data_IF_022529827624
#
_entry.id   IF_022529827624
#
_cell.length_a   1.000
_cell.length_b   1.000
_cell.length_c   1.000
_cell.angle_alpha   90.00
_cell.angle_beta   90.00
_cell.angle_gamma   90.00
#
_symmetry.space_group_name_H-M   'P 1'
#
loop_
_entity.id
_entity.type
_entity.pdbx_description
1 polymer ?
#
# COMPACT_ATOMS: atom_id res chain seq x y z
N UNK A 1 20.49 6.11 27.80
CA UNK A 1 19.60 7.11 27.50
C UNK A 1 18.36 6.19 28.00
N UNK A 2 17.51 6.79 28.87
CA UNK A 2 15.78 5.90 28.93
C UNK A 2 14.72 5.95 28.00
N UNK A 3 13.94 5.41 28.18
CA UNK A 3 12.89 5.58 26.71
C UNK A 3 12.37 6.44 26.20
N UNK A 4 12.45 7.49 27.30
CA UNK A 4 11.47 9.01 27.47
C UNK A 4 12.55 10.17 26.73
N UNK A 5 13.76 9.88 26.36
CA UNK A 5 14.65 10.67 25.59
C UNK A 5 15.24 9.85 23.76
N UNK A 6 14.53 9.18 23.48
CA UNK A 6 14.52 8.53 22.34
C UNK A 6 14.12 9.45 21.19
N UNK A 7 14.52 10.80 20.89
CA UNK A 7 13.58 11.18 19.32
C UNK A 7 13.72 10.67 18.23
N UNK A 8 12.64 10.09 17.89
CA UNK A 8 12.52 9.52 16.28
C UNK A 8 11.78 10.35 14.93
N UNK A 9 12.61 10.82 14.43
CA UNK A 9 11.90 11.40 13.08
C UNK A 9 11.40 10.50 12.06
N UNK A 10 10.01 10.80 11.35
CA UNK A 10 9.61 9.92 10.82
C UNK A 10 9.89 10.76 9.61
N UNK A 11 10.16 10.88 8.42
CA UNK A 11 10.05 11.41 6.93
C UNK A 11 9.65 10.92 5.93
N UNK A 12 8.31 11.69 5.65
CA UNK A 12 7.37 10.96 4.89
C UNK A 12 5.45 10.79 5.82
N UNK A 13 4.86 11.73 5.09
CA UNK A 13 3.41 11.66 5.62
C UNK A 13 2.63 11.11 4.97
N UNK A 14 2.94 10.15 4.06
CA UNK A 14 1.83 9.01 3.95
C UNK A 14 1.35 7.57 5.22
N UNK A 15 0.12 7.18 4.17
CA UNK A 15 -0.20 5.86 5.34
C UNK A 15 1.12 5.33 5.85
N UNK A 16 2.09 4.95 5.54
CA UNK A 16 3.49 4.22 6.43
C UNK A 16 4.10 4.96 7.29
N UNK A 17 4.06 6.41 6.96
CA UNK A 17 4.71 7.13 7.75
C UNK A 17 4.24 7.12 8.90
N UNK A 18 2.62 7.92 9.02
CA UNK A 18 1.83 8.04 10.07
C UNK A 18 1.14 6.46 10.50
N UNK A 19 1.03 6.10 9.99
CA UNK A 19 0.92 4.39 10.95
C UNK A 19 2.10 4.09 12.09
N UNK A 20 3.31 4.57 11.46
CA UNK A 20 4.56 4.14 11.92
C UNK A 20 4.91 5.04 13.38
N UNK A 21 4.55 6.03 12.92
CA UNK A 21 4.55 7.25 13.85
C UNK A 21 3.95 7.03 15.40
N UNK A 22 2.15 6.41 14.54
CA UNK A 22 1.33 6.00 15.67
C UNK A 22 1.62 4.75 16.48
N UNK A 23 2.52 4.28 15.87
CA UNK A 23 2.53 2.61 16.48
C UNK A 23 3.81 3.14 17.31
N UNK A 24 4.86 4.03 17.36
CA UNK A 24 5.38 4.72 18.14
C UNK A 24 5.43 5.56 19.32
N UNK A 25 4.18 6.22 18.75
CA UNK A 25 3.94 6.99 19.94
C UNK A 25 2.88 5.85 21.32
N UNK A 26 2.52 5.56 20.41
CA UNK A 26 1.95 4.49 21.64
C UNK A 26 2.43 3.18 22.29
N UNK A 27 3.99 3.06 21.33
CA UNK A 27 5.15 2.52 21.82
C UNK A 27 6.16 3.31 23.16
N UNK A 28 5.49 4.99 23.32
CA UNK A 28 5.99 5.71 24.52
C UNK A 28 7.17 6.30 23.96
N UNK A 29 7.44 6.59 23.30
CA UNK A 29 8.64 6.81 21.56
C UNK A 29 7.99 8.52 21.38
N UNK A 30 9.12 9.57 21.83
CA UNK A 30 9.10 10.63 21.25
C UNK A 30 8.93 10.98 19.80
N UNK A 31 8.26 11.33 18.79
CA UNK A 31 8.12 11.02 17.75
C UNK A 31 7.46 12.23 17.01
N UNK A 32 8.51 12.72 15.64
CA UNK A 32 7.57 13.65 15.36
C UNK A 32 7.52 13.86 13.35
N UNK A 33 6.87 13.47 12.24
CA UNK A 33 6.80 13.62 11.27
C UNK A 33 6.59 14.58 10.77
N UNK A 34 7.68 14.51 9.09
CA UNK A 34 7.99 15.60 8.74
C UNK A 34 7.57 15.22 7.00
N UNK A 35 6.85 16.21 6.54
CA UNK A 35 6.27 15.71 5.15
C UNK A 35 6.41 16.87 4.24
N UNK A 36 6.67 16.68 3.01
CA UNK A 36 7.18 17.41 2.07
C UNK A 36 5.69 18.46 1.27
N UNK A 37 5.08 17.64 1.60
CA UNK A 37 3.39 18.54 1.05
C UNK A 37 3.35 19.43 2.19
N UNK A 38 2.91 20.50 1.63
CA UNK A 38 2.41 21.95 2.48
C UNK A 38 0.37 20.96 2.71
N UNK A 39 0.18 20.36 2.35
CA UNK A 39 -1.17 19.87 2.39
C UNK A 39 -1.31 18.47 2.25
N UNK A 40 -1.74 17.80 3.28
CA UNK A 40 -2.10 16.09 3.02
C UNK A 40 -3.16 16.25 2.51
N UNK A 41 -2.99 16.08 0.64
CA UNK A 41 -4.00 15.71 -0.38
C UNK A 41 -3.89 14.77 -0.93
N UNK A 42 -4.42 13.44 -0.93
CA UNK A 42 -4.54 12.18 -1.95
C UNK A 42 -5.37 12.63 -3.07
N UNK A 43 -4.58 12.26 -4.77
CA UNK A 43 -5.43 12.19 -5.92
C UNK A 43 -6.20 11.50 -6.10
N UNK A 44 -7.34 11.24 -6.20
CA UNK A 44 -8.79 10.34 -5.99
C UNK A 44 -8.25 8.59 -6.63
N UNK A 45 -8.10 7.55 -5.00
CA UNK A 45 -7.66 6.60 -5.54
C UNK A 45 -8.55 5.67 -4.41
N UNK A 46 -8.81 4.21 -4.64
CA UNK A 46 -9.01 3.40 -3.96
C UNK A 46 -7.81 2.83 -3.39
N UNK A 47 -8.21 2.02 -2.13
CA UNK A 47 -6.77 1.23 -2.09
C UNK A 47 -7.73 0.28 -0.87
N UNK A 48 -7.14 -1.05 -1.23
CA UNK A 48 -7.56 -2.22 -0.08
C UNK A 48 -6.59 -2.62 1.07
N UNK A 49 -7.19 -2.73 2.51
CA UNK A 49 -6.72 -2.87 3.75
C UNK A 49 -6.80 -4.31 3.85
N UNK A 50 -6.31 -5.45 4.21
CA UNK A 50 -6.70 -6.79 4.64
C UNK A 50 -6.51 -6.91 5.99
N UNK A 51 -6.64 -8.12 6.39
CA UNK A 51 -6.80 -8.48 8.19
C UNK A 51 -5.67 -7.95 8.59
N UNK A 52 -4.38 -8.29 7.93
CA UNK A 52 -3.18 -8.32 9.02
C UNK A 52 -2.41 -6.37 8.94
N UNK A 53 -3.44 -5.65 8.29
CA UNK A 53 -3.14 -4.34 8.35
C UNK A 53 -4.28 -3.85 9.35
N UNK A 54 -5.48 -4.22 8.61
CA UNK A 54 -6.40 -3.15 9.36
C UNK A 54 -6.41 -3.75 10.96
N UNK A 55 -5.90 -5.17 11.56
CA UNK A 55 -6.07 -5.63 13.08
C UNK A 55 -4.96 -4.11 13.17
N UNK A 56 -3.80 -4.25 12.86
CA UNK A 56 -3.09 -2.87 13.13
C UNK A 56 -3.73 -1.50 13.74
N UNK A 57 -4.14 -1.51 12.69
CA UNK A 57 -5.11 -0.18 12.58
C UNK A 57 -6.23 0.20 13.96
N UNK A 58 -6.63 -1.03 14.03
CA UNK A 58 -8.03 -1.26 15.00
C UNK A 58 -7.30 -1.54 16.04
N UNK A 59 -5.91 -1.78 16.66
CA UNK A 59 -5.44 -1.84 17.65
C UNK A 59 -4.72 0.01 17.88
N UNK A 60 -4.63 0.79 17.26
CA UNK A 60 -4.25 2.08 17.06
C UNK A 60 -5.19 2.98 17.64
N UNK A 61 -6.84 2.31 17.81
CA UNK A 61 -7.72 2.93 18.15
C UNK A 61 -8.26 3.86 17.06
N UNK A 62 -8.14 3.42 15.55
CA UNK A 62 -8.22 3.87 14.43
C UNK A 62 -10.22 3.49 14.09
N UNK A 63 -10.41 2.26 14.63
CA UNK A 63 -11.04 1.11 14.45
C UNK A 63 -13.01 2.11 13.60
N UNK A 64 -13.92 3.03 14.86
CA UNK A 64 -14.85 4.09 14.45
C UNK A 64 -14.59 4.79 13.47
N UNK A 65 -13.13 4.90 13.09
CA UNK A 65 -12.81 5.74 12.18
C UNK A 65 -13.29 5.03 10.32
N UNK A 66 -12.52 3.64 10.71
CA UNK A 66 -12.32 3.16 9.64
C UNK A 66 -13.78 2.22 9.31
N UNK A 67 -14.30 1.75 10.18
CA UNK A 67 -15.83 1.96 10.00
C UNK A 67 -17.00 2.89 9.54
N UNK A 68 -16.91 4.05 9.65
CA UNK A 68 -17.12 5.12 9.03
C UNK A 68 -17.23 5.63 7.24
N UNK A 69 -16.17 5.05 7.08
CA UNK A 69 -15.63 5.16 5.86
C UNK A 69 -15.16 4.16 4.96
N UNK A 70 -14.92 3.12 5.48
CA UNK A 70 -14.58 1.76 4.81
C UNK A 70 -15.87 1.02 4.25
N UNK A 71 -15.58 0.92 3.22
CA UNK A 71 -16.36 -0.58 2.59
C UNK A 71 -15.64 -1.99 2.72
N UNK A 72 -16.52 -2.97 3.17
CA UNK A 72 -16.67 -4.22 3.63
C UNK A 72 -16.95 -5.00 2.40
N UNK A 73 -15.80 -5.55 1.26
CA UNK A 73 -16.73 -6.58 0.29
C UNK A 73 -16.88 -7.75 0.97
N UNK A 74 -18.22 -8.21 0.33
CA UNK A 74 -18.08 -9.80 0.59
C UNK A 74 -17.39 -10.86 -0.12
N UNK A 75 -16.90 -10.53 -0.91
CA UNK A 75 -16.23 -11.52 -1.73
C UNK A 75 -14.91 -10.92 -2.70
N UNK A 76 -13.66 -11.44 -3.12
CA UNK A 76 -13.14 -11.23 -4.29
C UNK A 76 -13.27 -11.81 -5.75
N UNK A 77 -14.06 -11.10 -6.26
CA UNK A 77 -14.92 -11.96 -8.24
C UNK A 77 -13.50 -12.07 -8.65
N UNK A 78 -12.70 -12.75 -9.32
CA UNK A 78 -12.37 -13.01 -9.99
C UNK A 78 -13.08 -13.15 -11.74
N UNK A 79 -12.52 -12.65 -12.54
CA UNK A 79 -13.75 -12.40 -13.81
C UNK A 79 -12.56 -12.97 -15.18
N UNK A 80 -13.55 -13.36 -15.81
CA UNK A 80 -12.82 -13.37 -17.25
C UNK A 80 -13.17 -12.23 -18.38
N UNK A 81 -12.32 -11.37 -19.00
CA UNK A 81 -12.67 -10.10 -19.57
C UNK A 81 -13.39 -10.09 -20.51
N UNK A 82 -14.12 -10.88 -21.23
CA UNK A 82 -14.54 -10.49 -22.36
C UNK A 82 -16.20 -11.08 -21.79
N UNK A 83 -16.60 -12.62 -21.47
CA UNK A 83 -17.57 -13.13 -21.18
C UNK A 83 -18.46 -12.74 -19.78
N UNK A 84 -17.22 -12.02 -18.80
CA UNK A 84 -17.76 -11.90 -17.66
C UNK A 84 -17.34 -13.40 -16.85
N UNK A 85 -17.62 -14.12 -16.79
CA UNK A 85 -17.65 -15.63 -16.59
C UNK A 85 -16.88 -15.26 -15.09
N UNK A 86 -17.36 -16.15 -13.89
CA UNK A 86 -16.75 -15.95 -12.67
C UNK A 86 -15.36 -17.35 -12.88
N UNK A 87 -14.37 -16.91 -12.83
CA UNK A 87 -13.36 -17.71 -12.69
C UNK A 87 -13.53 -18.35 -11.35
N UNK A 88 -13.25 -17.18 -10.49
CA UNK A 88 -13.32 -17.80 -8.90
C UNK A 88 -14.30 -16.41 -7.87
N UNK A 89 -15.16 -17.03 -7.03
CA UNK A 89 -15.28 -16.03 -5.89
C UNK A 89 -14.84 -16.39 -4.41
N UNK A 90 -13.71 -15.88 -4.07
CA UNK A 90 -13.45 -16.34 -2.90
C UNK A 90 -14.12 -15.27 -1.43
N UNK A 91 -14.29 -15.71 -0.47
CA UNK A 91 -15.18 -14.88 0.74
C UNK A 91 -14.43 -14.15 1.27
N UNK A 92 -14.46 -12.74 1.23
CA UNK A 92 -14.15 -11.91 2.15
C UNK A 92 -15.57 -11.67 3.23
N UNK A 93 -15.50 -10.68 3.84
CA UNK A 93 -16.54 -9.86 4.94
C UNK A 93 -16.07 -10.77 5.94
N UNK A 94 -17.34 -11.20 6.82
CA UNK A 94 -17.51 -12.15 7.64
C UNK A 94 -16.59 -13.82 7.89
N UNK A 95 -16.60 -13.85 7.11
CA UNK A 95 -15.75 -15.31 6.73
C UNK A 95 -14.54 -15.02 7.13
N UNK A 96 -13.70 -13.79 6.27
CA UNK A 96 -12.02 -13.44 6.38
C UNK A 96 -12.04 -12.62 8.30
N UNK A 97 -13.14 -12.32 8.78
CA UNK A 97 -12.85 -11.30 10.08
C UNK A 97 -13.21 -12.68 10.82
N UNK A 98 -14.15 -13.66 10.39
CA UNK A 98 -14.11 -14.70 11.92
C UNK A 98 -12.99 -15.62 11.65
N UNK A 99 -12.14 -15.77 10.28
CA UNK A 99 -11.00 -16.86 10.43
C UNK A 99 -9.84 -16.00 11.01
N UNK A 100 -9.63 -14.68 10.75
CA UNK A 100 -8.77 -14.02 10.90
C UNK A 100 -8.73 -12.97 12.03
N UNK A 101 -9.56 -12.55 12.79
CA UNK A 101 -9.89 -11.85 13.92
C UNK A 101 -10.07 -10.48 13.68
N UNK A 102 -10.09 -10.01 12.23
CA UNK A 102 -9.58 -9.09 11.65
C UNK A 102 -10.64 -8.32 10.38
N UNK A 103 -11.13 -7.15 9.87
CA UNK A 103 -12.55 -7.06 8.42
C UNK A 103 -11.48 -6.44 7.70
N UNK A 104 -11.79 -7.02 6.31
CA UNK A 104 -11.07 -6.30 4.90
C UNK A 104 -12.24 -5.40 4.69
N UNK A 105 -11.67 -3.92 4.21
CA UNK A 105 -12.08 -2.80 3.94
C UNK A 105 -11.64 -2.34 2.51
N UNK A 106 -12.01 -2.02 1.71
CA UNK A 106 -12.02 -0.56 0.72
C UNK A 106 -12.23 0.91 1.21
N UNK A 107 -11.15 1.71 0.85
CA UNK A 107 -10.92 3.05 1.54
C UNK A 107 -10.84 3.95 0.02
N UNK A 108 -11.55 5.20 0.32
CA UNK A 108 -11.00 6.14 -0.46
C UNK A 108 -9.48 6.56 0.33
N UNK A 109 -8.68 6.76 -0.68
CA UNK A 109 -7.48 6.57 0.07
C UNK A 109 -7.44 7.73 1.26
N UNK A 110 -7.55 9.12 0.47
CA UNK A 110 -7.39 10.03 0.93
C UNK A 110 -8.28 10.46 2.67
N UNK A 111 -9.44 9.04 2.59
CA UNK A 111 -10.29 8.85 4.33
C UNK A 111 -9.40 8.20 4.98
N UNK A 112 -8.46 7.44 4.15
CA UNK A 112 -7.56 6.69 5.30
C UNK A 112 -6.52 7.72 5.66
N UNK A 113 -5.86 8.19 4.75
CA UNK A 113 -5.04 9.39 5.26
C UNK A 113 -5.17 10.30 6.17
N UNK A 114 -6.48 10.73 6.24
CA UNK A 114 -7.00 11.89 6.95
C UNK A 114 -7.35 11.16 8.44
N UNK A 115 -7.68 10.00 8.65
CA UNK A 115 -7.69 8.96 9.77
C UNK A 115 -6.71 8.53 10.69
N UNK A 116 -5.59 8.66 9.64
CA UNK A 116 -4.47 8.56 10.54
C UNK A 116 -3.19 9.93 10.68
N UNK A 117 -4.10 10.75 10.15
CA UNK A 117 -3.47 12.27 10.22
C UNK A 117 -4.33 12.78 11.67
N UNK A 118 -5.81 12.48 12.19
CA UNK A 118 -6.16 13.15 12.84
C UNK A 118 -5.95 12.58 14.02
N UNK A 119 -5.98 11.04 13.75
CA UNK A 119 -5.10 10.59 15.10
C UNK A 119 -3.57 10.93 15.84
N UNK A 120 -3.12 11.33 14.93
CA UNK A 120 -1.56 12.02 15.59
C UNK A 120 -2.14 13.72 15.92
N UNK A 121 -1.39 13.73 17.23
CA UNK A 121 -1.32 14.71 18.00
C UNK A 121 -0.74 15.99 16.63
N UNK A 122 -1.51 17.21 16.24
CA UNK A 122 -1.01 17.50 15.79
C UNK A 122 0.39 18.78 15.58
N UNK A 123 0.67 18.57 16.97
CA UNK A 123 2.36 19.40 16.93
C UNK A 123 3.28 18.50 16.83
N UNK A 124 2.74 17.14 16.44
CA UNK A 124 3.81 16.01 15.82
C UNK A 124 3.97 15.89 14.38
N UNK A 125 3.65 16.57 13.96
CA UNK A 125 3.64 16.63 11.97
C UNK A 125 3.93 18.06 11.35
N UNK A 126 4.77 18.08 10.96
CA UNK A 126 5.32 19.35 10.59
C UNK A 126 4.88 18.76 8.70
N UNK A 127 4.31 19.72 7.94
CA UNK A 127 4.17 19.68 6.31
C UNK A 127 4.85 21.23 6.12
N UNK A 128 5.49 20.93 4.82
CA UNK A 128 6.33 21.73 3.99
C UNK A 128 7.84 21.44 4.38
N UNK A 129 8.06 20.35 4.82
CA UNK A 129 9.26 19.87 5.34
C UNK A 129 9.93 18.86 4.58
N UNK A 130 10.45 19.20 3.06
CA UNK A 130 11.40 18.71 2.36
C UNK A 130 12.31 17.99 2.96
N UNK A 131 12.93 17.07 2.96
CA UNK A 131 14.25 16.66 3.52
C UNK A 131 15.43 16.94 2.45
N UNK A 132 16.44 17.67 2.56
CA UNK A 132 17.12 17.88 1.86
C UNK A 132 18.30 17.19 1.88
N UNK A 133 18.90 16.33 3.22
CA UNK A 133 19.80 15.46 3.09
C UNK A 133 19.92 15.02 5.11
N UNK A 134 20.86 14.11 5.91
CA UNK A 134 21.20 14.32 7.06
C UNK A 134 22.38 13.98 6.86
N UNK A 135 23.05 13.98 8.54
CA UNK A 135 24.17 13.91 8.77
C UNK A 135 24.39 12.79 10.09
N UNK A 136 24.47 11.98 10.47
CA UNK A 136 25.34 10.79 11.35
C UNK A 136 26.04 11.34 12.15
N UNK A 137 26.31 11.83 13.73
CA UNK A 137 27.12 12.73 14.53
C UNK A 137 27.48 11.40 15.56
N UNK A 138 27.18 10.33 15.58
CA UNK A 138 27.49 8.80 16.17
C UNK A 138 26.33 9.02 17.35
N UNK A 139 26.14 9.55 17.75
CA UNK A 139 24.95 9.79 19.30
C UNK A 139 23.93 9.96 18.76
N UNK A 140 23.84 10.75 17.41
CA UNK A 140 22.51 11.64 17.20
C UNK A 140 22.74 11.90 15.55
N UNK A 141 21.85 11.99 14.83
CA UNK A 141 21.62 12.38 13.31
C UNK A 141 20.42 13.71 13.35
N UNK A 142 21.28 14.31 12.62
CA UNK A 142 20.97 16.14 11.86
C UNK A 142 20.31 15.80 10.79
N UNK A 143 19.27 16.47 10.65
CA UNK A 143 18.38 16.17 9.47
C UNK A 143 18.26 17.97 9.06
N UNK A 144 18.35 17.95 7.28
CA UNK A 144 18.66 18.93 6.86
C UNK A 144 17.09 19.68 6.07
N UNK A 145 16.50 20.71 6.24
CA UNK A 145 15.12 20.82 5.15
C UNK A 145 15.69 21.43 4.23
N UNK A 146 15.15 21.49 3.09
CA UNK A 146 15.14 22.16 2.10
C UNK A 146 14.84 24.11 2.20
N UNK A 147 14.14 24.33 3.32
CA UNK A 147 13.74 26.10 3.71
C UNK A 147 14.70 26.00 4.86
N UNK A 148 15.84 25.44 4.93
CA UNK A 148 17.14 26.12 5.91
C UNK A 148 17.02 25.24 7.30
N UNK A 149 16.02 24.94 8.07
CA UNK A 149 15.78 24.32 8.94
C UNK A 149 16.89 23.13 9.18
N UNK A 150 16.95 22.91 10.44
CA UNK A 150 17.90 21.93 11.11
C UNK A 150 17.17 21.07 11.93
N UNK A 151 17.43 19.82 12.76
CA UNK A 151 16.59 19.18 13.25
C UNK A 151 17.66 17.75 13.95
N UNK A 152 17.47 17.64 15.42
CA UNK A 152 18.22 16.76 16.05
C UNK A 152 17.18 15.24 15.93
N UNK A 153 17.59 14.04 15.62
CA UNK A 153 16.78 13.18 15.99
C UNK A 153 17.89 12.08 16.63
N UNK A 154 17.15 11.19 17.49
CA UNK A 154 18.48 9.52 17.74
C UNK A 154 17.82 9.20 17.05
N UNK A 155 16.76 8.88 16.24
CA UNK A 155 16.82 7.57 15.09
C UNK A 155 16.10 8.16 13.79
N UNK A 156 15.66 7.76 12.36
CA UNK A 156 15.68 8.17 11.29
C UNK A 156 15.29 7.38 10.74
N UNK A 157 13.68 7.39 10.59
CA UNK A 157 13.05 6.07 9.18
C UNK A 157 12.30 6.88 8.18
N UNK A 158 12.87 7.27 7.29
CA UNK A 158 12.61 6.85 5.97
C UNK A 158 11.37 6.64 5.43
N UNK A 159 10.59 7.16 5.53
CA UNK A 159 8.63 6.49 5.10
C UNK A 159 8.26 7.52 3.47
N UNK A 160 9.27 7.89 3.00
CA UNK A 160 9.37 8.72 1.78
C UNK A 160 9.29 8.56 0.33
N UNK A 161 8.53 7.41 0.31
CA UNK A 161 8.22 6.62 -0.72
C UNK A 161 9.17 6.32 -1.93
N UNK A 162 8.64 6.09 -2.71
CA UNK A 162 9.59 5.36 -4.12
C UNK A 162 10.89 6.47 -4.41
N UNK A 163 10.47 7.33 -4.36
CA UNK A 163 11.45 8.35 -4.67
C UNK A 163 12.31 8.93 -3.59
N UNK A 164 12.40 8.00 -2.65
CA UNK A 164 13.08 8.47 -1.03
C UNK A 164 14.28 9.21 -1.06
N UNK A 165 14.72 10.25 0.01
CA UNK A 165 15.94 10.89 -0.39
C UNK A 165 16.43 10.26 0.81
N UNK A 166 15.98 9.72 1.48
CA UNK A 166 16.78 8.77 3.06
C UNK A 166 17.12 7.95 1.89
N UNK A 167 16.40 6.78 1.46
CA UNK A 167 17.16 6.19 0.74
C UNK A 167 18.40 6.25 -0.33
N UNK A 168 18.35 7.37 -0.65
CA UNK A 168 19.25 8.23 -1.76
C UNK A 168 20.29 7.73 -1.15
N UNK A 169 20.51 8.81 0.10
CA UNK A 169 21.53 8.89 0.53
C UNK A 169 22.08 8.48 1.99
N UNK A 170 20.94 6.50 2.26
CA UNK A 170 21.54 6.03 2.64
C UNK A 170 22.56 4.87 1.91
N UNK A 171 21.82 4.73 0.45
CA UNK A 171 22.21 3.14 -0.23
C UNK A 171 23.08 3.92 -1.37
N UNK A 172 22.92 5.08 -1.57
CA UNK A 172 23.18 5.60 -2.91
C UNK A 172 22.03 5.96 -4.10
N UNK A 173 22.22 6.71 -5.19
CA UNK A 173 21.43 6.62 -6.33
C UNK A 173 21.06 5.56 -6.74
N UNK A 174 19.66 5.18 -7.29
CA UNK A 174 18.96 4.15 -7.70
C UNK A 174 18.07 4.56 -8.74
N UNK A 175 17.00 4.22 -9.80
CA UNK A 175 16.38 4.53 -10.74
C UNK A 175 14.97 3.83 -10.17
N UNK A 176 13.72 3.91 -10.19
CA UNK A 176 12.99 2.84 -9.99
C UNK A 176 12.80 2.35 -11.61
N UNK A 177 12.61 1.03 -11.72
CA UNK A 177 12.14 0.18 -12.87
C UNK A 177 10.85 0.07 -13.39
N UNK A 178 10.70 0.76 -14.75
CA UNK A 178 9.37 0.69 -14.93
C UNK A 178 9.11 -0.76 -15.63
N UNK A 179 7.62 -1.14 -14.94
CA UNK A 179 7.10 -2.39 -15.17
C UNK A 179 6.50 -2.80 -16.49
N UNK A 180 6.57 -2.40 -17.70
CA UNK A 180 5.84 -2.43 -18.98
C UNK A 180 4.06 -2.35 -18.57
N UNK A 181 3.87 -1.57 -17.40
CA UNK A 181 2.43 -1.21 -16.90
C UNK A 181 2.04 0.04 -16.91
N UNK A 182 1.28 0.63 -17.37
CA UNK A 182 0.41 1.92 -17.15
C UNK A 182 -1.27 1.64 -16.27
N UNK A 183 -1.24 1.75 -15.51
CA UNK A 183 -2.91 1.97 -15.37
C UNK A 183 -3.78 3.48 -15.53
N UNK A 184 -4.61 3.15 -15.89
CA UNK A 184 -6.02 4.33 -15.72
C UNK A 184 -6.37 4.07 -14.61
N UNK A 185 -6.93 5.47 -13.79
CA UNK A 185 -7.27 5.08 -12.62
C UNK A 185 -8.67 6.24 -12.85
N UNK A 186 -10.12 5.82 -11.95
CA UNK A 186 -10.91 6.59 -11.59
C UNK A 186 -12.31 6.73 -10.94
N UNK A 187 -12.20 7.74 -10.03
CA UNK A 187 -13.59 7.72 -8.91
C UNK A 187 -14.90 7.78 -9.63
N UNK A 188 -15.57 6.94 -9.80
CA UNK A 188 -16.69 7.11 -10.46
C UNK A 188 -18.16 7.24 -9.33
N UNK A 189 -18.77 8.20 -9.38
CA UNK A 189 -19.92 8.75 -8.55
C UNK A 189 -21.00 7.18 -8.26
N UNK A 190 -21.49 6.72 -7.42
CA UNK A 190 -22.38 5.14 -7.34
C UNK A 190 -23.79 5.41 -8.28
N UNK A 191 -24.50 6.55 -8.08
CA UNK A 191 -25.69 7.20 -8.73
C UNK A 191 -25.60 7.03 -9.97
N UNK A 192 -24.55 7.03 -10.96
CA UNK A 192 -23.92 6.88 -12.16
C UNK A 192 -24.02 5.48 -12.77
N UNK A 193 -23.80 4.80 -11.84
CA UNK A 193 -23.74 3.13 -12.43
C UNK A 193 -24.73 2.28 -12.00
N UNK A 194 -25.98 2.66 -11.24
CA UNK A 194 -27.03 2.02 -10.55
C UNK A 194 -27.29 1.24 -12.01
N UNK A 195 -27.50 1.42 -13.09
CA UNK A 195 -28.26 0.91 -13.84
C UNK A 195 -27.80 -0.78 -14.17
N UNK A 196 -26.37 -0.94 -13.42
CA UNK A 196 -25.48 -2.08 -14.14
C UNK A 196 -25.35 -3.14 -12.47
N UNK A 197 -25.99 -2.51 -11.21
CA UNK A 197 -26.35 -3.33 -10.23
C UNK A 197 -25.22 -4.04 -9.63
N UNK A 198 -24.31 -3.49 -9.43
CA UNK A 198 -22.57 -4.05 -8.93
C UNK A 198 -23.35 -4.09 -7.67
N UNK A 199 -22.53 -5.11 -6.94
CA UNK A 199 -22.73 -5.80 -5.76
C UNK A 199 -21.56 -5.30 -5.35
N UNK A 200 -21.18 -5.55 -3.78
CA UNK A 200 -20.43 -4.74 -3.02
C UNK A 200 -19.08 -6.10 -2.99
N UNK A 201 -18.28 -6.16 -3.80
CA UNK A 201 -17.07 -7.21 -4.76
C UNK A 201 -16.15 -5.94 -4.44
N UNK A 202 -14.70 -6.81 -4.40
CA UNK A 202 -13.39 -6.79 -5.03
C UNK A 202 -13.65 -7.57 -6.34
N UNK A 203 -13.35 -6.82 -7.58
CA UNK A 203 -13.41 -6.96 -8.81
C UNK A 203 -12.38 -7.25 -9.17
N UNK A 204 -12.09 -8.23 -10.26
CA UNK A 204 -10.50 -8.42 -10.79
C UNK A 204 -11.14 -8.81 -12.08
N UNK A 205 -10.84 -8.20 -13.62
CA UNK A 205 -11.10 -9.05 -14.60
C UNK A 205 -9.83 -9.01 -15.02
N UNK A 206 -9.47 -10.36 -15.62
CA UNK A 206 -8.47 -10.55 -16.43
C UNK A 206 -7.99 -11.33 -17.75
N UNK A 207 -7.39 -10.45 -18.37
CA UNK A 207 -7.40 -10.61 -20.15
C UNK A 207 -6.03 -10.06 -20.66
N UNK A 208 -5.95 -10.30 -21.95
CA UNK A 208 -4.83 -10.30 -22.88
C UNK A 208 -4.17 -9.20 -22.80
N UNK A 209 -2.74 -9.02 -22.32
CA UNK A 209 -2.07 -7.71 -21.51
C UNK A 209 -2.25 -6.83 -21.02
N UNK A 210 -4.00 -6.82 -20.04
CA UNK A 210 -4.05 -6.32 -18.82
C UNK A 210 -5.21 -7.04 -17.93
N UNK A 211 -5.59 -6.33 -17.07
CA UNK A 211 -6.68 -6.70 -16.13
C UNK A 211 -7.57 -5.00 -15.55
N UNK A 212 -8.69 -5.45 -15.59
CA UNK A 212 -9.58 -4.60 -14.58
C UNK A 212 -9.68 -4.64 -13.10
N UNK A 213 -9.59 -3.50 -12.12
CA UNK A 213 -10.07 -3.93 -11.31
C UNK A 213 -11.01 -2.70 -10.37
N UNK A 214 -12.42 -3.30 -10.07
CA UNK A 214 -13.23 -2.01 -9.35
C UNK A 214 -14.15 -2.68 -8.00
N UNK A 215 -14.25 -2.08 -7.49
CA UNK A 215 -14.63 -1.83 -6.31
C UNK A 215 -15.36 -0.62 -5.40
N UNK A 216 -16.19 -0.73 -4.25
CA UNK A 216 -16.59 0.54 -3.84
C UNK A 216 -16.05 1.27 -2.65
N UNK A 217 -15.90 2.58 -2.49
CA UNK A 217 -15.34 3.37 -1.93
C UNK A 217 -15.86 4.54 -1.03
N UNK A 218 -14.82 5.06 0.35
CA UNK A 218 -16.14 6.50 0.28
C UNK A 218 -17.38 5.97 1.16
N UNK A 219 -17.25 4.29 1.98
CA UNK A 219 -18.65 4.47 2.42
C UNK A 219 -19.71 4.25 1.22
N UNK A 220 -19.61 4.06 0.14
CA UNK A 220 -20.39 3.46 -0.81
C UNK A 220 -20.46 4.33 -2.08
N UNK A 221 -19.89 5.39 -1.50
CA UNK A 221 -20.18 6.77 -2.42
C UNK A 221 -19.82 6.79 -3.95
N UNK A 222 -18.68 6.12 -4.18
CA UNK A 222 -17.36 5.82 -5.03
C UNK A 222 -17.64 4.46 -5.57
N UNK A 223 -17.81 4.19 -6.84
CA UNK A 223 -16.80 2.94 -7.10
C UNK A 223 -15.32 3.67 -7.66
N UNK A 224 -14.18 3.02 -7.25
CA UNK A 224 -13.03 3.31 -7.55
C UNK A 224 -12.75 2.46 -8.98
N UNK A 225 -11.80 2.54 -9.67
CA UNK A 225 -11.44 1.75 -10.67
C UNK A 225 -9.92 1.90 -11.15
N UNK A 226 -9.40 0.70 -11.29
CA UNK A 226 -8.27 0.65 -11.81
C UNK A 226 -7.86 -0.23 -12.91
N UNK A 227 -7.74 0.60 -14.08
CA UNK A 227 -7.30 -0.56 -15.87
C UNK A 227 -6.02 -0.31 -16.14
N UNK A 228 -5.67 -1.20 -16.13
CA UNK A 228 -3.91 -2.08 -16.14
C UNK A 228 -4.70 -2.27 -17.74
N UNK A 229 -2.82 -1.92 -18.13
CA UNK A 229 -2.68 -2.69 -19.80
C UNK A 229 -0.99 -2.40 -19.76
N UNK A 230 -0.62 -3.30 -20.44
CA UNK A 230 0.91 -3.45 -20.72
C UNK A 230 1.08 -2.36 -22.24
N UNK A 231 2.36 -2.03 -21.77
CA UNK A 231 3.12 -0.83 -22.80
C UNK A 231 4.27 -0.92 -22.77
N UNK A 232 4.68 -1.31 -24.18
CA UNK A 232 6.56 -1.27 -23.96
C UNK A 232 7.43 -0.36 -23.79
N UNK A 233 6.83 1.29 -24.01
CA UNK A 233 7.45 2.38 -23.72
C UNK A 233 6.64 3.39 -22.96
N UNK A 234 7.27 4.04 -22.02
CA UNK A 234 6.56 5.13 -21.32
C UNK A 234 7.58 6.35 -20.57
N UNK A 235 7.27 7.36 -21.18
CA UNK A 235 8.12 8.34 -21.62
C UNK A 235 8.32 9.74 -19.84
N UNK A 236 6.83 9.40 -19.23
CA UNK A 236 6.65 10.08 -18.04
C UNK A 236 6.17 9.87 -16.72
N UNK A 237 7.26 10.35 -15.76
CA UNK A 237 6.70 9.85 -14.51
C UNK A 237 5.61 10.89 -14.20
N UNK A 238 4.87 10.63 -13.77
CA UNK A 238 3.89 11.60 -13.03
C UNK A 238 2.84 10.91 -12.68
N UNK A 239 2.52 11.07 -11.14
CA UNK A 239 1.23 10.52 -10.40
C UNK A 239 -0.08 11.30 -10.69
N UNK A 240 -0.52 13.02 -11.36
CA UNK A 240 -1.18 13.83 -11.55
C UNK A 240 -1.66 13.84 -13.26
N UNK A 241 -0.81 12.82 -14.06
CA UNK A 241 -1.28 12.94 -15.56
C UNK A 241 -2.56 13.00 -15.51
N UNK A 242 -3.06 13.73 -16.35
CA UNK A 242 -4.62 13.22 -16.60
C UNK A 242 -4.56 12.69 -18.04
N UNK A 243 -5.57 11.39 -18.25
CA UNK A 243 -5.44 10.63 -19.36
C UNK A 243 -7.19 11.42 -19.89
N UNK A 244 -6.72 10.58 -21.13
CA UNK A 244 -8.29 11.18 -21.92
C UNK A 244 -9.23 9.71 -21.67
N UNK A 245 -10.31 10.07 -21.06
CA UNK A 245 -11.10 8.47 -21.25
C UNK A 245 -11.33 7.78 -22.88
N UNK A 246 -11.32 8.68 -23.44
CA UNK A 246 -11.52 7.93 -24.82
C UNK A 246 -9.94 6.99 -25.21
N UNK A 247 -9.01 7.32 -24.65
CA UNK A 247 -8.05 6.43 -24.34
C UNK A 247 -8.18 5.14 -24.00
N UNK A 248 -8.54 4.98 -22.34
CA UNK A 248 -8.74 4.18 -21.48
C UNK A 248 -9.58 3.31 -22.25
N UNK A 249 -11.10 3.86 -22.78
CA UNK A 249 -11.70 3.06 -23.53
C UNK A 249 -11.45 2.09 -24.64
N UNK A 250 -10.47 2.98 -25.32
CA UNK A 250 -9.83 2.10 -26.84
C UNK A 250 -9.03 1.24 -26.00
N UNK A 251 -7.92 1.33 -25.12
CA UNK A 251 -7.40 0.78 -24.37
C UNK A 251 -7.96 -0.82 -23.87
N UNK A 252 -9.04 -0.64 -23.89
CA UNK A 252 -10.21 -2.19 -23.21
C UNK A 252 -11.41 -2.12 -24.14
N UNK A 253 -11.32 -2.22 -25.45
CA UNK A 253 -11.76 -2.34 -26.78
C UNK A 253 -11.97 -3.40 -27.02
N UNK A 254 -13.63 -4.15 -26.66
CA UNK A 254 -14.12 -5.53 -27.01
C UNK A 254 -13.87 -6.36 -25.04
N UNK A 255 -13.54 -5.97 -24.37
CA UNK A 255 -13.46 -6.31 -23.16
C UNK A 255 -15.25 -6.12 -22.54
N UNK A 256 -15.93 -6.96 -21.75
CA UNK A 256 -17.33 -6.85 -21.33
C UNK A 256 -17.43 -5.71 -21.28
N UNK A 257 -19.12 -5.78 -21.76
CA UNK A 257 -19.43 -4.19 -21.07
C UNK A 257 -19.27 -3.55 -20.62
N UNK A 258 -19.23 -4.11 -19.13
CA UNK A 258 -19.27 -3.52 -17.84
C UNK A 258 -18.41 -2.51 -17.31
N UNK A 259 -17.02 -3.13 -17.93
CA UNK A 259 -15.60 -2.87 -18.00
C UNK A 259 -16.09 -1.46 -18.64
N UNK A 260 -16.77 -1.12 -19.86
CA UNK A 260 -16.53 0.04 -20.93
C UNK A 260 -17.44 0.85 -20.18
N UNK A 261 -18.27 0.53 -19.52
CA UNK A 261 -19.74 1.64 -18.92
C UNK A 261 -19.11 2.35 -17.62
N UNK A 262 -17.95 1.17 -16.82
CA UNK A 262 -17.57 2.04 -15.39
C UNK A 262 -16.54 3.12 -15.96
N UNK A 263 -15.48 2.80 -16.98
CA UNK A 263 -14.57 3.95 -17.59
C UNK A 263 -15.14 5.04 -18.32
N UNK A 264 -16.49 5.19 -18.94
CA UNK A 264 -17.51 5.78 -19.42
C UNK A 264 -17.78 6.57 -18.89
N UNK A 265 -17.74 6.51 -17.45
CA UNK A 265 -19.07 6.50 -16.60
C UNK A 265 -17.94 8.29 -15.68
N UNK A 266 -17.09 8.32 -15.74
CA UNK A 266 -16.06 8.98 -15.30
C UNK A 266 -16.20 10.64 -16.47
N UNK A 267 -15.73 11.75 -16.19
CA UNK A 267 -15.28 12.92 -16.69
C UNK A 267 -14.35 13.26 -16.82
N UNK A 268 -12.91 12.52 -15.99
CA UNK A 268 -11.58 12.98 -16.44
C UNK A 268 -10.78 11.13 -16.13
N UNK A 269 -9.65 11.03 -16.35
CA UNK A 269 -9.23 9.78 -15.56
C UNK A 269 -8.04 10.23 -15.37
N UNK A 270 -6.88 9.68 -14.43
CA UNK A 270 -5.60 9.97 -14.26
C UNK A 270 -4.83 8.39 -14.86
N UNK A 271 -3.51 9.32 -15.63
CA UNK A 271 -2.95 8.07 -16.16
C UNK A 271 -1.49 7.75 -15.55
N UNK A 272 -0.92 6.60 -14.55
CA UNK A 272 0.12 6.45 -14.49
C UNK A 272 1.09 4.85 -14.84
N UNK A 273 1.99 5.68 -14.85
CA UNK A 273 3.11 4.33 -15.55
C UNK A 273 2.94 3.72 -13.99
N UNK A 274 3.30 2.19 -14.20
CA UNK A 274 3.84 1.32 -12.87
C UNK A 274 5.28 1.06 -12.69
N UNK A 275 6.17 1.62 -11.33
CA UNK A 275 7.15 1.41 -11.55
C UNK A 275 7.85 0.28 -10.39
N UNK A 276 8.10 -0.38 -9.68
CA UNK A 276 8.84 -1.56 -9.29
C UNK A 276 10.38 -1.04 -8.63
N UNK A 277 10.88 -1.46 -7.72
CA UNK A 277 12.47 -1.62 -7.43
C UNK A 277 12.85 -3.22 -7.27
N UNK A 278 13.75 -3.31 -7.49
CA UNK A 278 13.90 -4.60 -6.89
C UNK A 278 15.01 -5.09 -5.05
N UNK A 279 14.12 -6.16 -4.86
CA UNK A 279 14.54 -6.42 -3.23
C UNK A 279 15.53 -5.70 -2.80
N UNK A 280 15.24 -4.67 -1.56
CA UNK A 280 16.78 -3.93 -1.30
C UNK A 280 17.66 -5.28 -0.01
N UNK A 281 18.39 -5.37 -0.05
CA UNK A 281 19.46 -6.51 0.38
C UNK A 281 19.94 -5.90 2.18
N UNK A 282 19.47 -4.05 2.03
CA UNK A 282 19.45 -3.57 3.29
C UNK A 282 18.55 -2.07 3.62
N UNK A 283 18.12 -2.83 4.30
CA UNK A 283 17.02 -1.39 4.92
C UNK A 283 17.45 -0.67 5.89
N UNK A 284 18.68 -0.85 6.83
CA UNK A 284 19.13 -0.34 8.13
C UNK A 284 20.52 0.18 7.96
N UNK A 285 20.83 1.17 8.64
CA UNK A 285 22.34 1.33 8.45
C UNK A 285 22.64 2.62 10.22
N UNK A 286 23.09 2.01 10.78
CA UNK A 286 23.54 2.84 11.77
C UNK A 286 21.87 2.79 12.64
N UNK A 287 21.44 4.19 12.66
CA UNK A 287 20.61 4.78 13.30
C UNK A 287 19.23 5.46 12.35
N UNK A 288 19.68 4.59 11.09
CA UNK A 288 18.59 5.07 10.00
C UNK A 288 18.00 3.52 9.44
N UNK A 289 16.92 3.69 9.16
CA UNK A 289 16.44 2.98 8.68
C UNK A 289 15.46 3.35 7.62
N UNK A 290 14.74 2.61 6.54
CA UNK A 290 13.42 2.51 5.24
C UNK A 290 12.52 2.40 5.93
N UNK A 291 11.37 2.22 5.55
CA UNK A 291 9.89 2.07 5.72
C UNK A 291 8.90 1.97 4.50
N UNK A 292 7.86 1.08 4.09
CA UNK A 292 7.25 1.12 2.72
C UNK A 292 7.81 1.09 1.93
N UNK A 293 7.49 2.08 0.64
CA UNK A 293 7.58 2.03 -0.62
C UNK A 293 8.93 2.81 -0.69
N UNK A 294 9.69 3.35 0.19
CA UNK A 294 10.60 4.08 0.28
C UNK A 294 12.06 2.38 0.13
N UNK A 295 11.62 0.78 0.82
CA UNK A 295 12.19 -0.12 0.57
C UNK A 295 12.09 -1.14 -0.37
N UNK A 296 10.55 -1.16 -0.35
CA UNK A 296 9.82 -2.17 -0.77
C UNK A 296 8.72 -1.97 -1.95
N UNK A 297 8.68 -0.75 -3.01
CA UNK A 297 7.50 -0.34 -3.50
C UNK A 297 7.69 -1.74 -4.23
N UNK A 298 6.39 -2.07 -4.75
CA UNK A 298 5.77 -3.66 -5.58
C UNK A 298 4.74 -3.02 -6.28
N UNK A 299 4.33 -3.92 -7.28
CA UNK A 299 3.33 -3.49 -8.41
C UNK A 299 2.03 -3.55 -7.20
N UNK A 300 0.47 -2.93 -7.84
CA UNK A 300 -0.54 -3.20 -6.95
C UNK A 300 -1.31 -4.46 -7.19
N UNK A 301 -0.76 -5.97 -7.98
CA UNK A 301 -1.51 -6.84 -7.72
C UNK A 301 -1.47 -7.84 -6.85
N UNK A 302 -1.34 -7.17 -6.08
CA UNK A 302 -1.65 -7.97 -4.39
C UNK A 302 -2.20 -7.07 -3.46
N UNK A 303 -2.76 -5.49 -3.79
CA UNK A 303 -3.57 -4.84 -3.05
C UNK A 303 -2.47 -4.68 -1.46
N UNK A 304 -0.97 -4.70 -1.30
CA UNK A 304 -0.85 -5.16 -0.06
C UNK A 304 0.54 -4.18 0.37
N UNK A 305 1.14 -3.02 -0.75
CA UNK A 305 2.11 -1.79 -0.34
C UNK A 305 1.29 -1.47 0.55
N UNK A 306 0.42 -0.42 1.16
CA UNK A 306 0.35 0.24 2.50
C UNK A 306 -0.19 -0.84 3.47
N UNK A 307 -0.20 -2.17 3.26
CA UNK A 307 -0.42 -3.12 4.17
C UNK A 307 0.88 -3.65 4.83
N UNK A 308 1.73 -3.85 4.02
CA UNK A 308 3.27 -3.66 4.32
C UNK A 308 3.65 -2.79 5.10
N UNK A 309 3.27 -1.08 4.54
CA UNK A 309 4.02 -0.37 5.32
C UNK A 309 3.60 0.24 6.62
N UNK A 310 2.13 -0.72 6.85
CA UNK A 310 1.53 -0.47 8.04
C UNK A 310 2.15 -1.67 9.24
N UNK A 311 2.31 -2.70 8.45
CA UNK A 311 2.88 -3.65 9.26
C UNK A 311 4.04 -3.23 9.43
N UNK A 312 5.34 -2.47 8.67
CA UNK A 312 6.67 -2.10 9.24
C UNK A 312 6.31 -1.50 10.33
N UNK A 313 5.75 -0.14 10.51
CA UNK A 313 5.23 0.63 11.55
C UNK A 313 4.97 -0.17 12.80
N UNK A 314 4.48 -1.28 12.88
CA UNK A 314 4.32 -1.91 14.15
C UNK A 314 5.33 -3.00 14.32
N UNK A 315 6.28 -3.25 13.51
CA UNK A 315 7.55 -4.46 13.78
C UNK A 315 8.44 -3.36 14.11
N UNK A 316 8.65 -2.45 13.95
CA UNK A 316 9.75 -1.28 14.13
C UNK A 316 9.40 -0.74 15.50
N UNK A 317 8.00 -0.58 15.80
CA UNK A 317 7.96 0.19 17.32
C UNK A 317 8.24 -1.31 18.17
N UNK A 318 7.77 -2.75 18.10
CA UNK A 318 8.04 -3.49 18.74
C UNK A 318 9.58 -4.06 19.02
N UNK A 319 10.40 -3.50 17.94
CA UNK A 319 11.94 -4.13 17.93
C UNK A 319 12.64 -2.87 18.73
N UNK A 320 12.34 -1.89 18.58
CA UNK A 320 12.55 -0.35 19.29
C UNK A 320 12.44 -0.78 20.84
N UNK A 321 10.90 -0.96 20.92
CA UNK A 321 10.46 -1.13 22.07
C UNK A 321 11.60 -2.55 23.05
N UNK A 322 11.74 -3.67 22.55
CA UNK A 322 12.76 -4.65 23.21
C UNK A 322 13.86 -4.23 23.27
N UNK A 323 14.31 -3.43 22.34
CA UNK A 323 15.87 -3.57 22.30
C UNK A 323 16.67 -2.28 23.05
N UNK A 324 15.39 -1.23 23.36
CA UNK A 324 15.69 -0.48 23.93
C UNK A 324 16.61 0.98 23.60
N UNK A 325 16.61 2.14 24.26
CA UNK A 325 17.78 3.54 23.41
C UNK A 325 18.95 3.21 23.61
N UNK A 326 19.52 2.07 24.26
CA UNK A 326 20.68 1.60 24.65
C UNK A 326 21.48 0.87 22.99
N UNK A 327 21.03 0.51 22.24
CA UNK A 327 21.21 -0.64 20.76
C UNK A 327 20.49 -0.08 20.07
N UNK A 328 19.78 0.91 19.43
CA UNK A 328 18.79 1.59 18.42
C UNK A 328 19.72 0.53 17.14
N UNK A 329 21.08 0.10 17.05
CA UNK A 329 21.21 -0.36 15.49
C UNK A 329 20.84 -1.79 15.57
N UNK A 330 21.01 -2.35 16.86
CA UNK A 330 20.51 -3.62 16.77
C UNK A 330 18.94 -3.89 16.85
N UNK A 331 18.39 -2.93 17.38
CA UNK A 331 16.58 -2.24 16.89
C UNK A 331 16.35 -2.88 15.38
N UNK A 332 17.57 -1.80 14.63
CA UNK A 332 16.55 -1.50 13.65
C UNK A 332 17.31 -2.71 12.95
N UNK A 333 18.36 -3.47 12.84
CA UNK A 333 18.82 -4.40 12.19
C UNK A 333 17.74 -5.70 12.35
N UNK A 334 17.10 -5.98 13.68
CA UNK A 334 16.18 -7.01 13.68
C UNK A 334 14.83 -6.58 13.19
N UNK A 335 14.66 -5.71 13.13
CA UNK A 335 13.21 -4.82 12.63
C UNK A 335 13.70 -5.45 10.63
N UNK A 336 14.54 -4.79 9.87
CA UNK A 336 14.75 -5.49 8.63
C UNK A 336 14.78 -6.77 8.42
N UNK A 337 15.15 -7.69 9.53
CA UNK A 337 15.44 -8.98 9.19
C UNK A 337 13.86 -9.42 9.34
N UNK A 338 12.91 -9.10 10.21
CA UNK A 338 11.59 -9.95 10.48
C UNK A 338 10.93 -9.68 9.22
N UNK A 339 11.08 -8.03 8.60
CA UNK A 339 10.12 -7.41 7.64
C UNK A 339 10.72 -7.93 6.16
N UNK A 340 11.99 -7.49 6.23
CA UNK A 340 12.59 -8.23 4.63
C UNK A 340 11.72 -9.04 3.86
N UNK A 341 12.11 -10.43 3.85
CA UNK A 341 11.79 -11.73 3.93
C UNK A 341 10.46 -11.48 3.46
N UNK A 342 9.31 -11.29 4.34
CA UNK A 342 8.51 -10.78 4.19
C UNK A 342 7.72 -9.82 2.72
N UNK A 343 8.23 -8.94 3.17
CA UNK A 343 7.91 -7.86 1.57
C UNK A 343 8.75 -8.05 0.41
N UNK A 344 9.37 -9.04 0.49
CA UNK A 344 10.56 -9.39 -0.65
C UNK A 344 9.61 -10.22 -1.31
N UNK A 345 9.10 -11.69 -0.58
CA UNK A 345 7.97 -12.61 -1.13
C UNK A 345 7.11 -11.92 -1.82
N UNK A 346 6.13 -10.74 -1.35
CA UNK A 346 4.85 -9.87 -1.31
C UNK A 346 5.37 -9.15 -3.31
N UNK A 347 6.99 -8.56 -3.03
CA UNK A 347 7.40 -8.09 -4.19
C UNK A 347 7.25 -8.92 -5.67
N UNK A 348 7.69 -10.29 -5.38
CA UNK A 348 8.15 -11.35 -6.30
C UNK A 348 6.52 -12.22 -6.37
N UNK A 349 5.77 -12.05 -5.77
CA UNK A 349 4.30 -12.25 -6.02
C UNK A 349 3.51 -11.49 -6.97
N UNK A 350 3.81 -9.93 -6.35
CA UNK A 350 2.96 -8.91 -7.25
C UNK A 350 3.82 -9.13 -8.52
N UNK A 351 4.89 -9.20 -9.16
CA UNK A 351 5.57 -9.74 -10.31
C UNK A 351 5.01 -10.44 -10.81
N UNK A 352 4.55 -11.79 -10.24
CA UNK A 352 4.01 -13.14 -10.93
C UNK A 352 2.79 -13.07 -11.52
N UNK A 353 1.51 -12.10 -10.48
CA UNK A 353 0.91 -11.50 -10.63
C UNK A 353 0.48 -11.31 -12.12
N UNK A 354 1.94 -9.95 -12.80
CA UNK A 354 1.67 -9.20 -13.93
C UNK A 354 1.38 -10.41 -14.58
N UNK A 355 2.10 -11.52 -14.99
CA UNK A 355 1.67 -12.69 -15.84
C UNK A 355 0.53 -13.40 -15.83
N UNK A 356 0.26 -13.69 -14.59
CA UNK A 356 -0.86 -14.36 -14.26
C UNK A 356 -2.15 -13.87 -14.83
N UNK A 357 -2.54 -12.19 -14.62
CA UNK A 357 -3.90 -11.66 -14.82
C UNK A 357 -3.29 -11.26 -16.34
N UNK A 358 -2.51 -11.35 -16.88
CA UNK A 358 -2.22 -11.22 -18.18
C UNK A 358 -1.96 -11.58 -19.37
N UNK A 359 -2.24 -13.02 -19.14
CA UNK A 359 -2.09 -14.07 -20.24
C UNK A 359 -2.76 -13.97 -20.95
N UNK A 360 -2.47 -14.50 -22.14
CA UNK A 360 -3.42 -14.20 -23.76
C UNK A 360 -4.26 -15.50 -23.97
N UNK A 361 -5.05 -15.33 -24.74
CA UNK A 361 -6.44 -16.44 -24.68
C UNK A 361 -5.52 -17.43 -24.83
N UNK A 362 -5.62 -18.72 -24.49
CA UNK A 362 -4.60 -20.41 -25.05
C UNK A 362 -4.70 -20.92 -24.05
N UNK A 363 -3.93 -22.20 -23.87
CA UNK A 363 -3.74 -23.31 -22.75
C UNK A 363 -3.45 -22.81 -21.65
N UNK A 364 -2.62 -21.67 -21.88
CA UNK A 364 -1.94 -21.34 -20.29
C UNK A 364 -2.82 -20.65 -19.30
N UNK A 365 -4.05 -20.04 -20.14
CA UNK A 365 -5.14 -18.80 -19.47
C UNK A 365 -6.20 -20.02 -19.18
N UNK A 366 -6.69 -20.95 -19.68
CA UNK A 366 -7.06 -22.16 -19.47
C UNK A 366 -6.69 -23.12 -18.34
N UNK A 367 -5.50 -23.19 -18.03
CA UNK A 367 -5.04 -23.93 -17.10
C UNK A 367 -4.95 -23.09 -15.51
N UNK A 368 -4.76 -21.56 -15.81
CA UNK A 368 -4.70 -20.71 -14.64
C UNK A 368 -6.41 -20.70 -14.43
N UNK A 369 -7.65 -20.78 -15.03
CA UNK A 369 -8.64 -20.62 -14.86
C UNK A 369 -9.38 -21.55 -14.21
N UNK A 370 -9.24 -22.88 -14.54
CA UNK A 370 -8.89 -24.15 -13.94
C UNK A 370 -8.48 -24.27 -12.30
N UNK A 371 -7.25 -23.64 -12.47
CA UNK A 371 -6.90 -23.49 -10.98
C UNK A 371 -7.42 -22.52 -10.25
N UNK A 372 -7.97 -21.61 -10.81
CA UNK A 372 -8.42 -20.82 -10.29
C UNK A 372 -10.23 -21.36 -9.51
N UNK A 373 -10.87 -21.79 -10.63
CA UNK A 373 -12.16 -22.86 -10.15
C UNK A 373 -12.04 -23.61 -9.29
N UNK A 374 -10.76 -24.77 -9.50
CA UNK A 374 -10.24 -25.86 -8.47
C UNK A 374 -10.24 -25.21 -6.70
N UNK A 375 -10.02 -23.99 -6.94
CA UNK A 375 -9.17 -23.44 -4.90
C UNK A 375 -10.67 -23.54 -4.17
N UNK A 376 -11.81 -22.65 -4.66
CA UNK A 376 -13.32 -23.24 -3.93
C UNK A 376 -12.51 -22.58 -2.04
N UNK A 377 -13.62 -22.80 -1.34
CA UNK A 377 -12.94 -22.65 0.27
C UNK A 377 -11.68 -22.86 0.55
N UNK A 378 -10.94 -23.65 -0.10
CA UNK A 378 -9.69 -23.39 0.33
C UNK A 378 -8.80 -22.08 0.40
N UNK A 379 -9.34 -21.04 -0.39
CA UNK A 379 -8.74 -19.76 -0.75
C UNK A 379 -8.87 -19.24 1.06
N UNK A 380 -9.40 -19.21 1.98
CA UNK A 380 -9.45 -18.72 3.10
C UNK A 380 -7.98 -19.52 3.80
N UNK A 381 -7.83 -20.74 4.00
CA UNK A 381 -7.20 -21.29 4.62
C UNK A 381 -5.79 -21.02 3.90
N UNK A 382 -5.45 -20.84 2.16
CA UNK A 382 -4.45 -20.30 1.72
C UNK A 382 -3.96 -19.21 2.08
N UNK A 383 -4.29 -18.20 2.43
CA UNK A 383 -4.64 -16.64 2.85
C UNK A 383 -4.01 -16.43 4.32
N UNK A 384 -3.65 -17.87 5.03
CA UNK A 384 -3.57 -17.33 6.40
C UNK A 384 -2.28 -16.87 6.76
N UNK A 385 -0.68 -17.18 6.01
CA UNK A 385 0.20 -16.66 6.26
C UNK A 385 0.65 -15.55 5.46
N UNK A 386 -0.48 -14.72 5.11
CA UNK A 386 -0.53 -13.23 4.40
C UNK A 386 -1.71 -12.82 5.82
N UNK A 387 -2.86 -13.41 5.83
CA UNK A 387 -3.76 -12.44 6.23
C UNK A 387 -3.37 -12.24 8.45
N UNK A 388 -3.44 -13.71 8.12
CA UNK A 388 -3.42 -13.94 10.10
C UNK A 388 -2.10 -13.58 10.75
N UNK A 389 -1.23 -12.60 9.73
CA UNK A 389 0.12 -12.73 10.52
C UNK A 389 0.18 -11.31 11.21
N UNK A 390 0.19 -11.19 12.56
CA UNK A 390 0.67 -10.26 13.45
C UNK A 390 2.01 -9.84 13.47
N UNK A 391 2.27 -8.41 13.09
CA UNK A 391 3.48 -7.92 12.55
C UNK A 391 3.72 -6.94 14.27
N UNK A 392 2.87 -7.27 14.68
CA UNK A 392 3.42 -6.64 16.50
C UNK A 392 4.18 -7.71 17.10
N UNK A 393 3.63 -8.82 16.85
CA UNK A 393 3.94 -10.28 17.91
C UNK A 393 5.30 -10.50 17.27
N UNK A 394 6.84 -9.85 17.71
CA UNK A 394 8.15 -10.54 17.31
C UNK A 394 8.80 -11.49 18.49
N UNK A 395 7.88 -11.90 18.92
CA UNK A 395 8.38 -13.51 20.04
C UNK A 395 8.09 -14.10 19.67
N UNK A 396 7.18 -14.89 18.59
CA UNK A 396 6.65 -16.05 17.71
C UNK A 396 7.84 -16.33 17.14
N UNK A 397 8.14 -17.71 17.59
CA UNK A 397 8.74 -18.82 16.72
C UNK A 397 7.70 -18.62 15.13
N UNK A 398 8.06 -18.27 14.23
CA UNK A 398 7.95 -18.40 12.79
C UNK A 398 8.39 -19.76 12.25
N UNK A 399 7.86 -20.73 12.70
CA UNK A 399 7.44 -22.30 11.97
C UNK A 399 7.41 -22.21 10.65
#
# INVERSE_FOLDING_TARGET
MTRDNLSIAVVGGGIGGLAAALSLLRAGFDVQVFEQASVLTEVGAGIQISPNASRLLHRLGLGPALDRTGVRPVAVHQRRWDDGRTLQRAPLGEAVEAAFGAPYYHFHRADLLKALAEALPAERLHLGHRLAGFTDQGDRLELRFAHGERVAAGVLVGADGIHSTVRGELLGPEQPRFTGCIAYRGLVPTDRLGHLELEVLANNWMGPGGHFVHYFVGGGRFVNFVAIKERETWTRESWTDRGEVADALAAFKGWHPQVGAIIGAVDETFIWALFDRAPLERWSVGRVTLLGDACHAMLPFMAQGAAQSIEDGATLAACLLQGGAADVASALRRYEALRRPRATRLQEMSRANKTRFHLPDGLAQQARDAELAARGDRTIAALGWLYGHDASAIDGNHG
#
